data_IF_454515631775
#
_entry.id   IF_454515631775
#
_cell.length_a   1.000
_cell.length_b   1.000
_cell.length_c   1.000
_cell.angle_alpha   90.00
_cell.angle_beta   90.00
_cell.angle_gamma   90.00
#
_symmetry.space_group_name_H-M   'P 1'
#
loop_
_entity.id
_entity.type
_entity.pdbx_description
1 polymer ?
#
# COMPACT_ATOMS: atom_id res chain seq x y z
N UNK A 1 -4.50 -22.25 -24.74
CA UNK A 1 -3.24 -22.45 -24.51
C UNK A 1 -3.22 -22.28 -22.73
N UNK A 2 -2.85 -23.38 -22.49
CA UNK A 2 -2.90 -23.89 -20.80
C UNK A 2 -2.75 -22.85 -20.07
N UNK A 3 -4.30 -22.38 -18.94
CA UNK A 3 -4.49 -21.08 -18.18
C UNK A 3 -2.65 -21.08 -17.29
N UNK A 4 -2.42 -19.74 -17.49
CA UNK A 4 -1.47 -19.66 -16.54
C UNK A 4 -1.35 -19.39 -15.21
N UNK A 5 -0.85 -20.25 -14.12
CA UNK A 5 -1.42 -20.03 -13.08
C UNK A 5 -0.12 -19.50 -12.33
N UNK A 6 -1.37 -18.92 -11.02
CA UNK A 6 -0.91 -17.95 -10.12
C UNK A 6 0.41 -18.18 -9.33
N UNK A 7 1.06 -19.34 -8.85
CA UNK A 7 2.17 -19.30 -9.02
C UNK A 7 3.72 -19.47 -10.10
N UNK A 8 2.99 -19.72 -11.12
CA UNK A 8 4.21 -19.74 -12.19
C UNK A 8 4.22 -18.46 -12.35
N UNK A 9 3.95 -17.05 -12.81
CA UNK A 9 3.99 -16.15 -12.63
C UNK A 9 4.69 -15.02 -11.39
N UNK A 10 3.93 -15.46 -10.80
CA UNK A 10 4.36 -15.42 -9.33
C UNK A 10 6.42 -14.88 -9.17
N UNK A 11 6.03 -16.65 -9.48
CA UNK A 11 7.65 -17.48 -9.37
C UNK A 11 8.63 -16.33 -10.15
N UNK A 12 7.97 -16.15 -11.46
CA UNK A 12 8.91 -15.37 -12.63
C UNK A 12 9.03 -14.10 -12.41
N UNK A 13 8.05 -13.25 -11.44
CA UNK A 13 7.88 -12.07 -11.60
C UNK A 13 8.98 -11.57 -10.01
N UNK A 14 8.67 -12.41 -9.38
CA UNK A 14 9.60 -11.95 -7.86
C UNK A 14 10.80 -12.18 -8.30
N UNK A 15 11.31 -13.58 -8.82
CA UNK A 15 12.87 -13.91 -9.47
C UNK A 15 13.30 -12.63 -10.03
N UNK A 16 12.66 -11.92 -10.88
CA UNK A 16 12.89 -10.66 -11.73
C UNK A 16 13.67 -9.62 -11.14
N UNK A 17 13.20 -9.65 -9.67
CA UNK A 17 13.12 -8.57 -9.18
C UNK A 17 14.23 -9.24 -7.54
N UNK A 18 14.46 -10.37 -7.69
CA UNK A 18 15.60 -10.40 -6.28
C UNK A 18 14.64 -10.61 -5.07
N UNK A 19 13.65 -10.94 -5.55
CA UNK A 19 12.57 -11.66 -4.20
C UNK A 19 12.76 -12.51 -4.45
N UNK A 20 12.46 -13.03 -2.49
CA UNK A 20 12.15 -14.35 -1.90
C UNK A 20 11.10 -15.01 -2.95
N UNK A 21 11.20 -16.06 -3.74
CA UNK A 21 9.60 -16.58 -4.29
C UNK A 21 9.71 -18.24 -3.64
N UNK A 22 9.86 -18.68 -2.73
CA UNK A 22 10.00 -19.98 -2.11
C UNK A 22 8.92 -20.20 -1.89
N UNK A 23 9.07 -22.13 -1.74
CA UNK A 23 7.33 -22.77 -1.94
C UNK A 23 6.73 -21.94 -0.88
N UNK A 24 6.89 -21.36 0.76
CA UNK A 24 6.07 -21.16 1.43
C UNK A 24 5.57 -19.34 1.28
N UNK A 25 6.30 -18.22 0.60
CA UNK A 25 5.94 -17.51 -0.20
C UNK A 25 4.63 -17.50 -0.97
N UNK A 26 5.15 -19.03 -2.14
CA UNK A 26 4.09 -18.91 -2.99
C UNK A 26 2.59 -19.42 -2.13
N UNK A 27 2.97 -20.59 -1.67
CA UNK A 27 1.94 -20.91 -0.58
C UNK A 27 0.97 -19.85 -0.11
N UNK A 28 1.44 -18.85 0.63
CA UNK A 28 0.80 -17.59 1.23
C UNK A 28 0.11 -16.48 0.43
N UNK A 29 0.19 -16.05 -1.01
CA UNK A 29 -0.08 -15.58 -2.30
C UNK A 29 -1.23 -16.82 -2.52
N UNK A 30 -0.65 -17.99 -2.58
CA UNK A 30 -2.38 -18.90 -3.32
C UNK A 30 -3.49 -18.47 -1.94
N UNK A 31 -2.92 -18.91 -0.43
CA UNK A 31 -3.82 -18.66 0.48
C UNK A 31 -4.65 -17.44 0.21
N UNK A 32 -4.03 -16.42 0.02
CA UNK A 32 -4.49 -14.88 0.10
C UNK A 32 -5.29 -14.62 -1.80
N UNK A 33 -4.90 -15.11 -2.25
CA UNK A 33 -5.99 -15.18 -3.45
C UNK A 33 -7.22 -15.87 -3.49
N UNK A 34 -6.97 -17.45 -3.35
CA UNK A 34 -8.29 -18.04 -2.87
C UNK A 34 -9.10 -17.32 -1.90
N UNK A 35 -8.88 -16.47 -0.88
CA UNK A 35 -9.26 -15.80 -0.03
C UNK A 35 -10.01 -14.73 -0.45
N UNK A 36 -9.37 -13.96 -1.11
CA UNK A 36 -9.88 -12.84 -1.62
C UNK A 36 -11.01 -13.35 -2.83
N UNK A 37 -10.97 -14.08 -3.71
CA UNK A 37 -11.58 -14.84 -4.80
C UNK A 37 -13.11 -15.28 -3.83
N UNK A 38 -12.62 -15.40 -2.82
CA UNK A 38 -14.08 -16.15 -2.26
C UNK A 38 -14.91 -15.42 -1.26
N UNK A 39 -14.17 -13.85 -0.64
CA UNK A 39 -14.54 -13.24 -0.50
C UNK A 39 -14.94 -11.80 -1.58
N UNK A 40 -14.99 -11.89 -2.88
CA UNK A 40 -15.05 -10.95 -3.69
C UNK A 40 -16.25 -11.47 -4.60
N UNK A 41 -16.64 -12.46 -4.60
CA UNK A 41 -18.21 -12.88 -4.81
C UNK A 41 -19.09 -12.45 -3.90
N UNK A 42 -19.07 -11.86 -3.12
CA UNK A 42 -20.00 -11.22 -2.36
C UNK A 42 -20.09 -9.52 -1.50
N UNK A 43 -18.74 -9.49 -1.36
CA UNK A 43 -18.55 -8.18 -1.40
C UNK A 43 -17.85 -7.00 -2.32
N UNK A 44 -17.37 -7.43 -3.30
CA UNK A 44 -16.67 -6.77 -4.35
C UNK A 44 -15.82 -5.85 -4.14
N UNK A 45 -15.07 -6.60 -3.12
CA UNK A 45 -13.47 -6.38 -2.66
C UNK A 45 -12.45 -5.52 -4.06
N UNK A 46 -12.73 -6.00 -5.18
CA UNK A 46 -11.70 -5.37 -6.06
C UNK A 46 -12.70 -5.80 -7.68
N UNK A 47 -12.38 -5.19 -8.74
CA UNK A 47 -12.70 -5.34 -9.39
C UNK A 47 -12.09 -6.23 -10.54
N UNK A 48 -10.75 -6.57 -10.27
CA UNK A 48 -9.31 -7.58 -11.27
C UNK A 48 -10.17 -8.72 -10.27
N UNK A 49 -10.34 -10.01 -11.55
CA UNK A 49 -10.62 -11.38 -11.45
C UNK A 49 -9.84 -12.22 -11.79
N UNK A 50 -9.41 -13.64 -11.92
CA UNK A 50 -8.87 -14.07 -12.39
C UNK A 50 -7.38 -14.41 -12.06
N UNK A 51 -6.60 -15.19 -11.88
CA UNK A 51 -4.84 -15.80 -11.33
C UNK A 51 -4.25 -15.08 -11.85
N UNK A 52 -4.17 -15.00 -13.12
CA UNK A 52 -3.57 -13.82 -13.97
C UNK A 52 -3.50 -12.49 -13.48
N UNK A 53 -4.51 -11.96 -13.59
CA UNK A 53 -4.44 -10.28 -13.52
C UNK A 53 -4.08 -10.20 -11.72
N UNK A 54 -4.61 -11.46 -11.22
CA UNK A 54 -4.73 -11.04 -9.66
C UNK A 54 -2.73 -10.68 -9.53
N UNK A 55 -2.19 -12.25 -10.17
CA UNK A 55 -1.17 -12.37 -9.55
C UNK A 55 -0.11 -11.17 -10.11
N UNK A 56 -0.75 -10.08 -11.40
CA UNK A 56 0.33 -9.52 -12.19
C UNK A 56 -0.55 -8.16 -11.43
N UNK A 57 -1.47 -7.78 -11.43
CA UNK A 57 -2.33 -5.89 -11.33
C UNK A 57 -2.26 -5.81 -9.44
N UNK A 58 -2.17 -7.13 -8.58
CA UNK A 58 -2.01 -7.28 -7.63
C UNK A 58 -0.60 -6.90 -6.81
N UNK A 59 -0.72 -8.08 -6.78
CA UNK A 59 0.61 -9.04 -5.98
C UNK A 59 2.16 -8.64 -6.96
N UNK A 60 2.11 -8.70 -7.86
CA UNK A 60 3.38 -8.22 -8.88
C UNK A 60 3.58 -6.69 -8.76
N UNK A 61 2.65 -6.32 -8.77
CA UNK A 61 2.55 -4.85 -8.56
C UNK A 61 3.19 -4.28 -7.51
N UNK A 62 2.54 -4.14 -6.68
CA UNK A 62 3.04 -4.52 -4.83
C UNK A 62 4.39 -4.91 -4.55
N UNK A 63 4.90 -5.67 -4.78
CA UNK A 63 6.13 -6.25 -5.13
C UNK A 63 6.91 -5.29 -5.49
N UNK A 64 7.08 -3.97 -6.01
CA UNK A 64 7.77 -3.19 -6.51
C UNK A 64 7.94 -2.41 -5.28
N UNK A 65 7.30 -2.20 -4.38
CA UNK A 65 7.84 -1.40 -3.11
C UNK A 65 8.83 -1.15 -2.33
N UNK A 66 9.36 -2.88 -2.38
CA UNK A 66 10.80 -3.16 -1.76
C UNK A 66 11.61 -2.50 -2.22
N UNK A 67 11.67 -2.44 -3.45
CA UNK A 67 12.75 -1.80 -4.72
C UNK A 67 12.98 -0.10 -3.94
N UNK A 68 12.07 0.67 -3.06
CA UNK A 68 11.91 2.14 -3.07
C UNK A 68 12.41 1.98 -1.45
N UNK A 69 12.49 1.39 -0.66
CA UNK A 69 13.05 1.86 0.77
C UNK A 69 13.01 -0.43 1.63
N UNK A 70 14.24 0.21 2.25
CA UNK A 70 14.39 -1.11 3.00
C UNK A 70 12.95 -1.17 4.07
N UNK A 71 12.41 -2.26 3.82
CA UNK A 71 11.35 -2.44 4.69
C UNK A 71 11.52 -3.12 6.31
N UNK A 72 12.66 -4.10 6.47
CA UNK A 72 13.14 -4.90 6.96
C UNK A 72 13.03 -4.34 8.65
N UNK A 73 12.44 -5.38 9.67
CA UNK A 73 12.35 -4.64 11.04
C UNK A 73 10.98 -3.46 11.00
N UNK A 74 10.90 -2.37 10.36
CA UNK A 74 10.13 -1.26 9.89
C UNK A 74 8.65 -1.27 10.55
N UNK A 75 8.53 -0.02 11.06
CA UNK A 75 7.25 -0.02 11.16
C UNK A 75 6.23 0.39 10.00
N UNK A 76 5.05 0.02 9.56
CA UNK A 76 4.56 0.20 8.48
C UNK A 76 2.98 0.33 8.28
N UNK A 77 2.57 1.45 8.23
CA UNK A 77 0.88 1.83 7.61
C UNK A 77 0.59 1.86 6.99
N UNK A 78 -0.60 0.67 6.19
CA UNK A 78 -1.11 0.99 5.32
C UNK A 78 -2.66 1.95 4.96
N UNK A 79 -2.87 2.97 4.40
CA UNK A 79 -3.85 3.71 4.60
C UNK A 79 -4.76 3.61 3.70
N UNK A 80 -5.76 3.52 3.82
CA UNK A 80 -6.97 2.85 2.95
C UNK A 80 -6.09 1.45 2.21
N UNK A 81 -6.42 0.13 3.28
CA UNK A 81 -5.62 -0.78 2.86
C UNK A 81 -6.23 -1.74 1.81
N UNK A 82 -8.06 -1.26 1.88
CA UNK A 82 -9.06 -2.13 1.05
C UNK A 82 -9.11 -3.62 1.72
N UNK A 83 -8.59 -4.22 0.07
CA UNK A 83 -8.30 -5.73 0.29
C UNK A 83 -7.12 -6.45 0.72
N UNK A 84 -6.34 -5.14 1.36
CA UNK A 84 -5.30 -5.86 2.18
C UNK A 84 -3.71 -4.93 0.85
N UNK A 85 -3.75 -4.32 0.28
CA UNK A 85 -3.05 -3.86 -0.93
C UNK A 85 -2.44 -2.35 -0.43
N UNK A 86 -1.38 -2.42 -0.37
CA UNK A 86 0.16 -3.21 -0.46
C UNK A 86 0.68 -3.93 0.49
N UNK A 87 -0.37 -3.48 1.73
CA UNK A 87 0.15 -4.09 3.22
C UNK A 87 0.47 -5.72 3.48
N UNK A 88 -0.66 -6.55 3.04
CA UNK A 88 -0.32 -7.77 3.26
C UNK A 88 0.61 -8.53 2.29
N UNK A 89 0.67 -7.97 0.97
CA UNK A 89 1.65 -8.10 0.00
C UNK A 89 3.29 -8.04 0.66
N UNK A 90 3.53 -6.90 0.94
CA UNK A 90 4.46 -6.46 1.93
C UNK A 90 5.08 -7.50 3.14
N UNK A 91 3.82 -7.53 3.75
CA UNK A 91 4.04 -8.86 5.18
C UNK A 91 4.68 -9.73 4.56
N UNK A 92 4.10 -10.63 3.45
CA UNK A 92 4.12 -11.83 3.11
C UNK A 92 6.12 -11.75 2.45
N UNK A 93 6.62 -10.87 1.75
CA UNK A 93 7.73 -10.67 1.50
C UNK A 93 8.60 -10.19 2.08
N UNK A 94 8.36 -9.45 3.44
CA UNK A 94 8.97 -9.07 4.48
C UNK A 94 8.37 -9.57 6.01
N UNK A 95 8.63 -10.66 6.32
CA UNK A 95 8.07 -11.11 7.12
C UNK A 95 8.25 -10.38 8.62
N UNK A 96 9.44 -9.71 9.05
CA UNK A 96 9.48 -9.32 9.97
C UNK A 96 9.17 -7.31 10.43
N UNK A 97 8.36 -7.09 9.31
CA UNK A 97 7.54 -5.92 8.63
C UNK A 97 6.30 -5.83 9.88
N UNK A 98 6.51 -4.97 10.76
CA UNK A 98 5.57 -4.37 11.70
C UNK A 98 4.05 -4.11 11.22
N UNK A 99 3.73 -4.23 10.72
CA UNK A 99 1.99 -3.76 10.03
C UNK A 99 1.11 -3.46 10.18
N UNK A 100 0.42 -2.21 9.82
CA UNK A 100 -0.38 -1.66 10.38
C UNK A 100 -1.25 -1.62 8.90
N UNK A 101 -2.78 -1.94 9.10
CA UNK A 101 -3.81 -2.04 8.06
C UNK A 101 -4.97 -0.89 8.33
N UNK A 102 -5.36 -0.26 8.23
CA UNK A 102 -5.84 1.29 8.04
C UNK A 102 -7.30 1.29 7.10
N UNK A 103 -8.32 0.60 7.68
CA UNK A 103 -9.85 0.94 6.53
C UNK A 103 -10.93 1.56 7.58
N UNK A 104 -11.64 2.35 6.58
CA UNK A 104 -13.26 2.75 7.20
C UNK A 104 -14.07 1.81 6.90
N UNK A 105 -13.49 0.82 6.34
CA UNK A 105 -15.07 0.08 6.47
C UNK A 105 -14.89 -1.32 7.00
N UNK A 106 -15.36 -1.32 7.94
CA UNK A 106 -15.71 -2.58 8.75
C UNK A 106 -15.57 -4.09 8.28
N UNK A 107 -16.55 -4.21 7.19
CA UNK A 107 -16.48 -5.13 6.38
C UNK A 107 -15.01 -5.56 5.92
N UNK A 108 -14.27 -4.72 5.30
CA UNK A 108 -12.55 -4.95 4.43
C UNK A 108 -11.80 -5.25 5.88
N UNK A 109 -12.39 -4.85 6.73
CA UNK A 109 -11.30 -5.12 8.14
C UNK A 109 -11.49 -7.19 8.64
N UNK A 110 -12.70 -6.88 8.50
CA UNK A 110 -13.32 -8.71 8.78
C UNK A 110 -12.90 -9.84 7.84
N UNK A 111 -12.65 -9.29 6.74
CA UNK A 111 -12.09 -9.88 5.14
C UNK A 111 -10.13 -10.24 6.06
N UNK A 112 -9.82 -9.17 6.31
CA UNK A 112 -8.03 -9.02 6.39
C UNK A 112 -7.77 -9.85 7.62
N UNK A 113 -8.85 -9.89 8.74
CA UNK A 113 -8.55 -10.31 9.64
C UNK A 113 -8.91 -12.51 9.31
N UNK A 114 -9.62 -12.88 8.85
CA UNK A 114 -9.59 -13.81 8.50
C UNK A 114 -8.15 -14.11 7.23
N UNK A 115 -8.12 -13.51 6.74
CA UNK A 115 -7.35 -13.48 5.81
C UNK A 115 -5.38 -13.24 6.44
N UNK A 116 -5.21 -12.47 7.97
CA UNK A 116 -4.32 -12.58 8.75
C UNK A 116 -4.23 -14.01 9.20
N UNK A 117 -5.09 -14.93 9.88
CA UNK A 117 -5.77 -15.91 10.49
C UNK A 117 -5.00 -17.14 9.78
N UNK A 118 -5.68 -17.11 8.34
CA UNK A 118 -5.42 -17.85 7.47
C UNK A 118 -3.89 -18.08 7.03
N UNK A 119 -2.86 -16.64 6.77
CA UNK A 119 -1.60 -16.55 6.49
C UNK A 119 -0.67 -16.76 7.68
N UNK A 120 -1.64 -16.93 9.21
CA UNK A 120 -0.68 -17.27 10.37
C UNK A 120 0.28 -15.57 10.57
N UNK A 121 -0.30 -14.76 10.65
CA UNK A 121 0.06 -13.62 10.92
C UNK A 121 -1.04 -12.71 12.14
N UNK A 122 -0.61 -13.36 13.28
CA UNK A 122 -1.01 -12.86 14.66
C UNK A 122 -0.35 -11.61 15.17
N UNK A 123 0.74 -10.53 14.42
CA UNK A 123 1.05 -9.42 14.48
C UNK A 123 0.81 -8.03 13.76
N UNK A 124 -0.19 -8.64 12.51
CA UNK A 124 -0.65 -7.51 11.59
C UNK A 124 -1.90 -6.57 12.80
N UNK A 125 -1.66 -5.63 13.05
CA UNK A 125 -2.57 -4.50 13.31
C UNK A 125 -3.76 -4.19 12.66
N UNK A 126 -5.17 -4.24 12.87
CA UNK A 126 -5.61 -3.98 11.88
C UNK A 126 -6.70 -2.67 12.71
N UNK A 127 -6.67 -1.84 11.74
CA UNK A 127 -7.28 -0.14 12.62
C UNK A 127 -8.61 0.46 11.11
N UNK A 128 -9.80 -0.21 12.24
CA UNK A 128 -10.91 0.52 11.62
C UNK A 128 -10.87 2.39 12.02
N UNK A 129 -10.73 3.06 11.13
CA UNK A 129 -10.75 4.29 11.40
C UNK A 129 -10.63 4.97 10.21
N UNK A 130 -10.89 6.28 9.84
CA UNK A 130 -10.61 6.95 8.64
C UNK A 130 -9.07 7.83 8.97
N UNK A 131 -8.52 7.98 7.73
CA UNK A 131 -7.14 8.06 7.83
C UNK A 131 -7.25 9.51 8.27
N UNK A 132 -7.89 10.68 8.36
CA UNK A 132 -8.19 11.52 8.60
C UNK A 132 -8.67 11.97 10.15
N UNK A 133 -8.96 10.58 10.93
CA UNK A 133 -9.01 10.92 12.14
C UNK A 133 -8.33 10.58 13.12
N UNK A 134 -7.18 10.35 12.38
CA UNK A 134 -5.40 10.32 13.15
C UNK A 134 -6.19 9.34 14.70
N UNK A 135 -5.49 8.03 15.25
CA UNK A 135 -5.91 7.39 16.21
C UNK A 135 -4.93 7.55 17.26
N UNK A 136 -5.23 7.53 18.12
CA UNK A 136 -4.34 8.26 19.44
C UNK A 136 -2.92 7.05 19.44
N UNK A 137 -1.76 8.10 18.94
CA UNK A 137 -0.48 7.08 19.39
C UNK A 137 -0.01 7.03 18.25
N UNK A 138 -0.77 7.22 17.06
CA UNK A 138 -0.80 7.50 15.68
C UNK A 138 0.29 8.19 14.72
N UNK A 139 0.05 9.41 15.34
CA UNK A 139 1.40 10.71 14.47
C UNK A 139 2.32 10.36 14.48
N UNK A 140 2.88 10.89 14.04
CA UNK A 140 4.36 10.74 13.52
C UNK A 140 5.20 9.24 13.57
N UNK A 141 4.70 8.38 14.31
CA UNK A 141 5.06 7.33 14.97
C UNK A 141 5.17 5.83 14.21
N UNK A 142 4.81 6.49 12.89
CA UNK A 142 5.63 5.13 11.77
C UNK A 142 6.98 5.35 10.83
N UNK A 143 7.39 4.42 10.78
CA UNK A 143 9.04 4.43 9.66
C UNK A 143 8.42 4.95 8.26
N UNK A 144 7.19 4.25 7.79
CA UNK A 144 6.52 3.71 6.22
C UNK A 144 5.03 3.77 6.69
N UNK A 145 4.56 5.30 5.66
CA UNK A 145 3.30 4.59 4.91
C UNK A 145 3.40 4.35 3.69
N UNK A 146 2.21 3.91 3.58
CA UNK A 146 2.09 3.40 1.89
C UNK A 146 0.24 3.37 1.57
N UNK A 147 0.20 3.90 0.57
CA UNK A 147 -1.35 4.25 -0.27
C UNK A 147 -1.66 3.72 -1.78
N UNK A 148 -2.54 3.05 -1.79
CA UNK A 148 -2.82 2.82 -3.20
C UNK A 148 -4.17 3.15 -3.88
N UNK A 149 -4.02 3.72 -4.79
CA UNK A 149 -5.33 3.76 -5.49
C UNK A 149 -6.43 4.89 -4.33
N UNK A 150 -6.53 5.18 -3.69
CA UNK A 150 -7.00 6.28 -2.65
C UNK A 150 -7.47 7.23 -3.87
N UNK A 151 -7.07 8.65 -3.81
CA UNK A 151 -6.75 9.66 -4.44
C UNK A 151 -5.28 10.14 -5.01
N UNK A 152 -5.79 11.81 -5.35
CA UNK A 152 -4.76 12.22 -5.84
C UNK A 152 -3.70 12.70 -4.88
N UNK A 153 -2.05 12.46 -5.34
CA UNK A 153 -1.25 12.86 -4.78
C UNK A 153 -1.22 13.65 -3.40
N UNK A 154 -1.29 15.37 -3.31
CA UNK A 154 -1.85 16.47 -2.86
C UNK A 154 -2.85 15.85 -1.83
N UNK A 155 -3.90 15.23 -1.78
CA UNK A 155 -4.95 14.23 -0.77
C UNK A 155 -4.28 13.51 -0.20
N UNK A 156 -3.57 12.23 -0.29
CA UNK A 156 -2.67 11.38 -0.09
C UNK A 156 -1.90 12.04 1.06
N UNK A 157 -0.83 13.35 0.76
CA UNK A 157 0.33 13.18 1.87
C UNK A 157 -0.66 13.88 2.82
N UNK A 158 -1.48 14.88 2.51
CA UNK A 158 -2.28 15.17 3.84
C UNK A 158 -3.20 13.93 4.92
N UNK A 159 -3.19 12.84 4.09
CA UNK A 159 -3.96 11.57 4.54
C UNK A 159 -2.66 10.71 5.49
N UNK A 160 -1.44 10.75 4.86
CA UNK A 160 -0.29 9.74 5.18
C UNK A 160 1.07 10.73 5.68
N UNK A 161 1.11 11.92 5.34
CA UNK A 161 2.24 12.38 5.96
C UNK A 161 2.53 12.52 7.51
N UNK A 162 0.94 13.02 8.26
CA UNK A 162 0.51 12.80 9.19
C UNK A 162 1.42 11.82 9.95
N UNK A 163 1.25 10.89 9.32
CA UNK A 163 1.28 9.18 10.19
C UNK A 163 3.15 9.03 10.20
N UNK A 164 3.57 9.64 9.16
CA UNK A 164 5.04 9.23 8.83
C UNK A 164 6.01 10.20 9.88
N UNK A 165 6.97 9.39 11.02
CA UNK A 165 7.79 10.20 11.75
C UNK A 165 8.39 10.85 10.89
N UNK A 166 9.35 12.17 11.68
CA UNK A 166 10.85 12.67 10.63
C UNK A 166 11.86 11.64 10.54
N UNK A 167 12.27 11.63 8.75
CA UNK A 167 13.33 10.71 8.14
C UNK A 167 12.71 9.33 7.67
N UNK A 168 11.52 9.32 8.32
CA UNK A 168 10.48 8.50 7.38
C UNK A 168 10.30 8.49 6.03
N UNK A 169 9.33 7.65 5.55
CA UNK A 169 9.01 7.52 4.11
C UNK A 169 7.60 7.46 3.62
N UNK A 170 7.07 8.07 3.02
CA UNK A 170 5.72 8.17 2.26
C UNK A 170 6.52 7.43 0.59
N UNK A 171 5.47 5.68 0.94
CA UNK A 171 5.54 5.26 -0.59
C UNK A 171 4.33 5.21 -1.13
N UNK A 172 3.87 6.46 -2.27
CA UNK A 172 2.90 6.47 -2.93
C UNK A 172 2.77 5.69 -4.20
N UNK A 173 1.67 4.57 -4.37
CA UNK A 173 1.52 3.82 -5.80
C UNK A 173 0.43 4.82 -6.65
N UNK A 174 1.43 5.05 -7.59
CA UNK A 174 0.34 5.93 -8.75
C UNK A 174 0.66 4.86 -10.11
N UNK A 175 -0.10 6.17 -11.34
CA UNK A 175 -0.63 5.70 -12.57
C UNK A 175 0.87 6.50 -12.80
N UNK A 176 1.00 7.01 -14.46
CA UNK A 176 1.55 7.39 -15.15
C UNK A 176 1.46 8.90 -15.41
N UNK A 177 0.37 9.18 -14.59
CA UNK A 177 0.30 10.81 -14.75
C UNK A 177 1.00 11.70 -12.98
N UNK A 178 2.11 10.56 -12.18
CA UNK A 178 2.57 11.23 -11.50
C UNK A 178 3.33 12.44 -11.34
N UNK A 179 3.69 12.75 -12.70
CA UNK A 179 4.66 14.47 -12.72
C UNK A 179 3.85 15.46 -12.63
N UNK A 180 2.65 15.49 -13.00
CA UNK A 180 1.43 15.95 -13.09
C UNK A 180 1.20 16.69 -11.40
N UNK A 181 0.73 15.51 -10.99
CA UNK A 181 0.58 15.25 -9.27
C UNK A 181 1.38 15.60 -8.21
N UNK A 182 2.86 15.65 -8.71
CA UNK A 182 3.69 15.83 -7.99
C UNK A 182 3.66 17.43 -7.94
N UNK A 183 3.29 18.41 -8.82
CA UNK A 183 3.14 19.53 -9.05
C UNK A 183 2.34 20.45 -8.00
N UNK A 184 0.93 19.24 -8.42
CA UNK A 184 -0.24 19.63 -7.96
C UNK A 184 -0.06 19.82 -5.93
N UNK A 185 0.93 18.40 -5.59
CA UNK A 185 1.27 18.19 -4.30
C UNK A 185 2.10 19.43 -3.76
N UNK A 186 2.66 20.07 -4.45
CA UNK A 186 3.87 20.88 -3.77
C UNK A 186 3.66 21.82 -2.29
N UNK A 187 2.23 22.25 -2.56
CA UNK A 187 1.89 23.04 -1.53
C UNK A 187 1.58 22.14 0.04
N UNK A 188 1.24 20.76 -0.43
CA UNK A 188 0.70 20.07 0.64
C UNK A 188 2.37 19.28 1.09
N UNK A 189 3.42 19.17 0.24
CA UNK A 189 4.46 18.15 0.72
C UNK A 189 5.20 19.52 1.72
N UNK A 190 4.98 20.77 1.26
CA UNK A 190 5.85 21.94 1.81
C UNK A 190 5.21 22.20 3.30
N UNK A 191 3.88 22.16 3.42
CA UNK A 191 2.91 22.59 4.16
C UNK A 191 2.94 21.43 5.51
N UNK A 192 3.32 20.05 4.94
CA UNK A 192 3.16 18.78 5.94
C UNK A 192 4.91 17.98 6.06
N UNK A 193 5.81 18.79 6.28
CA UNK A 193 7.13 18.20 6.36
C UNK A 193 7.37 17.04 5.49
N UNK A 194 6.98 17.17 3.92
CA UNK A 194 7.51 16.26 3.28
C UNK A 194 8.23 16.58 1.89
N UNK A 195 9.59 15.93 1.34
CA UNK A 195 10.29 16.46 0.00
C UNK A 195 9.64 15.24 -0.88
N UNK A 196 9.11 15.38 -2.08
CA UNK A 196 9.86 14.36 -3.12
C UNK A 196 11.15 14.22 -3.30
N UNK A 197 11.42 13.21 -2.84
CA UNK A 197 12.89 12.62 -2.87
C UNK A 197 13.34 12.19 -4.16
N UNK A 198 12.23 10.97 -4.90
CA UNK A 198 12.63 10.38 -6.07
C UNK A 198 11.37 9.82 -6.77
N UNK A 199 11.19 9.31 -7.91
CA UNK A 199 10.17 8.65 -8.53
C UNK A 199 10.64 7.11 -9.48
N UNK A 200 10.05 6.25 -8.66
CA UNK A 200 10.25 5.32 -9.55
C UNK A 200 9.27 4.65 -10.66
N UNK A 201 10.03 4.49 -11.96
CA UNK A 201 8.78 4.31 -12.83
C UNK A 201 9.07 2.79 -12.84
N UNK A 202 8.02 1.72 -13.28
CA UNK A 202 8.41 0.07 -13.10
C UNK A 202 7.13 -0.37 -14.44
N UNK A 203 7.58 -1.48 -15.07
CA UNK A 203 6.41 -2.00 -15.82
C UNK A 203 6.03 -3.04 -14.78
N UNK A 204 4.74 -3.80 -14.69
CA UNK A 204 4.12 -4.29 -13.99
C UNK A 204 4.47 -5.59 -15.21
N UNK A 205 5.29 -7.45 -14.24
CA UNK A 205 5.69 -8.07 -15.23
C UNK A 205 4.55 -8.29 -16.16
N UNK A 206 4.62 -9.08 -17.01
CA UNK A 206 3.81 -9.49 -18.47
C UNK A 206 2.34 -8.40 -18.44
N UNK A 207 2.88 -7.54 -18.53
CA UNK A 207 2.04 -6.00 -19.08
C UNK A 207 2.53 -5.18 -19.63
N UNK A 208 1.77 -4.36 -20.28
CA UNK A 208 2.44 -2.87 -20.52
C UNK A 208 1.64 -1.56 -19.78
N UNK A 209 1.37 -1.51 -18.59
CA UNK A 209 1.02 -1.25 -17.56
C UNK A 209 2.58 -0.13 -16.86
N UNK A 210 2.49 1.24 -17.55
CA UNK A 210 3.40 1.94 -17.14
C UNK A 210 3.30 2.65 -15.10
N UNK A 211 3.29 2.22 -14.60
CA UNK A 211 3.41 2.45 -12.81
C UNK A 211 3.98 3.06 -12.25
N UNK A 212 4.21 4.24 -10.98
CA UNK A 212 5.29 4.69 -10.53
C UNK A 212 4.90 5.13 -9.33
N UNK A 213 5.87 4.81 -8.22
CA UNK A 213 5.79 5.37 -7.41
C UNK A 213 6.90 6.63 -6.76
N UNK A 214 6.11 7.62 -6.30
CA UNK A 214 6.62 8.66 -5.68
C UNK A 214 7.19 7.92 -4.08
N UNK A 215 8.36 8.44 -3.93
CA UNK A 215 9.23 8.69 -2.47
C UNK A 215 9.62 9.45 -2.02
N UNK A 216 8.59 10.15 -1.07
CA UNK A 216 8.38 11.05 -0.31
C UNK A 216 8.94 11.41 0.89
N UNK A 217 10.27 11.82 1.33
CA UNK A 217 10.50 11.84 2.69
C UNK A 217 10.01 13.05 3.60
N UNK A 218 9.91 12.07 4.94
CA UNK A 218 9.05 13.26 5.79
C UNK A 218 10.57 13.94 6.74
N UNK A 219 10.60 15.57 5.87
CA UNK A 219 11.88 16.34 7.00
C UNK A 219 11.65 17.23 7.70
N UNK A 220 10.33 17.13 8.28
CA UNK A 220 9.90 17.81 9.23
C UNK A 220 8.83 17.77 9.64
N UNK A 221 8.10 18.49 10.41
CA UNK A 221 6.86 17.98 11.67
C UNK A 221 5.74 18.62 10.33
N UNK A 222 4.84 17.49 10.91
CA UNK A 222 3.26 18.27 10.48
C UNK A 222 3.10 18.92 11.33
N UNK A 223 2.02 20.15 10.59
CA UNK A 223 1.51 20.71 11.87
C UNK A 223 0.53 20.37 12.19
N UNK A 224 -0.26 19.98 13.92
CA UNK A 224 -1.57 20.07 14.56
C UNK A 224 -2.33 19.61 13.96
N UNK A 225 -2.68 21.14 13.09
CA UNK A 225 -4.01 21.15 12.49
C UNK A 225 -4.20 20.56 10.71
N UNK A 226 -3.41 19.64 10.86
CA UNK A 226 -3.62 18.32 9.55
C UNK A 226 -3.74 16.87 10.35
N UNK A 227 -4.26 15.96 9.91
CA UNK A 227 -5.27 16.14 8.28
C UNK A 227 -6.13 17.02 9.08
N UNK A 228 -7.19 17.69 7.88
CA UNK A 228 -8.30 18.14 8.24
C UNK A 228 -9.02 16.98 7.90
N UNK A 229 -10.81 17.57 8.63
CA UNK A 229 -11.78 16.88 8.35
C UNK A 229 -12.17 16.52 6.85
N UNK A 230 -12.31 15.42 6.86
CA UNK A 230 -12.59 14.89 4.91
C UNK A 230 -13.55 16.02 4.28
N UNK A 231 -14.46 16.27 4.58
CA UNK A 231 -15.08 17.79 3.74
C UNK A 231 -14.17 18.94 3.26
N UNK A 232 -13.54 18.99 4.09
CA UNK A 232 -12.25 19.69 3.97
C UNK A 232 -11.56 19.70 2.94
N UNK A 233 -11.00 18.42 3.10
CA UNK A 233 -9.70 17.76 2.47
C UNK A 233 -10.37 18.12 0.50
N UNK A 234 -11.48 17.60 0.71
CA UNK A 234 -12.20 17.07 -0.84
C UNK A 234 -12.81 18.46 -1.29
N UNK A 235 -13.05 19.64 -0.33
CA UNK A 235 -13.39 20.77 -1.06
C UNK A 235 -12.59 21.51 -1.48
N UNK A 236 -11.10 21.22 -0.91
CA UNK A 236 -10.08 22.30 -1.04
C UNK A 236 -8.75 21.82 -0.61
N UNK A 237 -8.43 20.46 -1.25
CA UNK A 237 -6.87 19.74 -1.13
C UNK A 237 -5.89 20.99 -1.10
N UNK A 238 -4.60 20.25 -0.30
CA UNK A 238 -3.94 21.66 -0.19
C UNK A 238 -3.07 22.13 -1.56
#
# INVERSE_FOLDING_TARGET
MPEERLEDILREGLTQRGLNCDGEVLRRFRVYYDNLEAYNQVMNLTAISGEADAARLHFLDCAALPDCADLSGRTLIDVGTGAGFPGLVLKILCPDLRLTLLDSLDKRLAFLRDTCEKLGFADVRLVHARAEEMPEGFRESFDVATARAVARLNVLCELCLPYVKEGGVFLAMKGPELDAELKEAYVALKTLGGTAERQIAYTVPGTDLDHRIAVIRKTGPSPKKYPRRWAQIKKKPL
#
